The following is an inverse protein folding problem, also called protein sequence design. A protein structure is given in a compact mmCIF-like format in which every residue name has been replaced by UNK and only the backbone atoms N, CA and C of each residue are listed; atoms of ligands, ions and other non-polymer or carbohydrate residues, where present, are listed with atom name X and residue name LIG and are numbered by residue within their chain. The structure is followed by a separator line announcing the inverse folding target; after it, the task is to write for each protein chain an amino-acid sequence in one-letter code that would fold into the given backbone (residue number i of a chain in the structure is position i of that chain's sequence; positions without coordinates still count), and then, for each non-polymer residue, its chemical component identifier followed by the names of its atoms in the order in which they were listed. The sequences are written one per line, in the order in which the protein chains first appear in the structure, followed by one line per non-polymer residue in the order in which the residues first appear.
data_IF_398119270764
#
_entry.id   IF_398119270764
#
_cell.length_a   1.000
_cell.length_b   1.000
_cell.length_c   1.000
_cell.angle_alpha   90.00
_cell.angle_beta   90.00
_cell.angle_gamma   90.00
#
_symmetry.space_group_name_H-M   'P 1'
#
loop_
_entity.id
_entity.type
_entity.pdbx_description
1 polymer ?
#
# COMPACT_ATOMS: atom_id res chain seq x y z
N UNK A 1 -13.49 -61.30 -23.74
CA UNK A 1 -12.64 -61.79 -23.07
C UNK A 1 -11.47 -60.84 -22.52
N UNK A 2 -11.08 -60.35 -21.33
CA UNK A 2 -11.85 -60.14 -19.83
C UNK A 2 -10.70 -60.64 -19.31
N UNK A 3 -10.33 -59.99 -18.31
CA UNK A 3 -9.21 -59.99 -17.47
C UNK A 3 -7.66 -59.38 -17.55
N UNK A 4 -7.12 -58.82 -16.71
CA UNK A 4 -7.09 -58.53 -15.39
C UNK A 4 -6.75 -57.12 -14.81
N UNK A 5 -7.10 -56.15 -13.61
CA UNK A 5 -6.68 -55.55 -12.95
C UNK A 5 -5.68 -56.20 -12.10
N UNK A 6 -4.71 -55.05 -11.98
CA UNK A 6 -3.67 -55.02 -10.46
C UNK A 6 -4.19 -54.07 -9.62
N UNK A 7 -4.44 -53.96 -8.45
CA UNK A 7 -4.65 -53.04 -7.47
C UNK A 7 -3.16 -52.16 -7.06
N UNK A 8 -2.64 -51.05 -6.90
CA UNK A 8 -1.77 -51.02 -6.16
C UNK A 8 -2.25 -49.58 -5.24
N UNK A 9 -2.08 -49.92 -3.82
CA UNK A 9 -2.73 -48.61 -2.51
C UNK A 9 -1.80 -47.82 -3.15
N UNK A 10 -1.83 -46.53 -2.80
CA UNK A 10 -1.61 -45.55 -2.79
C UNK A 10 -1.99 -45.26 -1.06
N UNK A 11 -0.46 -45.53 -0.16
CA UNK A 11 -0.34 -45.19 1.08
C UNK A 11 -0.06 -43.58 1.06
N UNK A 12 -1.29 -43.23 2.02
CA UNK A 12 -0.96 -41.96 2.19
C UNK A 12 0.15 -41.49 3.43
N UNK A 13 1.22 -40.91 3.49
CA UNK A 13 1.76 -39.92 3.69
C UNK A 13 1.83 -38.51 4.79
N UNK A 14 1.78 -38.82 5.65
CA UNK A 14 1.54 -37.98 6.62
C UNK A 14 2.68 -36.48 6.65
N UNK A 15 2.38 -35.58 5.75
CA UNK A 15 2.92 -34.14 5.58
C UNK A 15 3.20 -33.53 7.19
N UNK A 16 3.96 -33.91 7.57
CA UNK A 16 4.14 -33.34 8.85
C UNK A 16 4.81 -32.10 8.95
N UNK A 17 4.17 -30.47 8.54
CA UNK A 17 4.33 -29.53 8.36
C UNK A 17 4.58 -29.15 9.68
N UNK A 18 6.05 -29.15 10.54
CA UNK A 18 6.63 -28.56 11.55
C UNK A 18 6.08 -26.84 11.69
N UNK A 19 5.47 -26.45 12.14
CA UNK A 19 4.99 -25.02 12.85
C UNK A 19 6.00 -24.68 13.30
N UNK A 20 6.76 -23.47 12.07
CA UNK A 20 8.12 -23.18 13.03
C UNK A 20 7.31 -21.67 13.89
N UNK A 21 8.14 -21.06 15.41
CA UNK A 21 7.87 -20.67 16.47
C UNK A 21 6.92 -19.27 15.55
N UNK A 22 5.54 -18.26 15.89
CA UNK A 22 5.71 -17.35 15.24
C UNK A 22 7.05 -16.39 15.59
N UNK A 23 7.47 -15.47 14.74
CA UNK A 23 8.34 -14.33 14.78
C UNK A 23 8.41 -13.63 15.70
N UNK A 24 8.53 -13.58 17.02
CA UNK A 24 8.60 -12.48 17.80
C UNK A 24 8.46 -11.15 17.30
N UNK A 25 7.10 -10.66 17.51
CA UNK A 25 6.70 -9.33 16.96
C UNK A 25 7.79 -8.24 17.64
N UNK A 26 8.74 -7.64 17.35
CA UNK A 26 9.56 -6.74 17.69
C UNK A 26 8.28 -5.52 18.65
N UNK A 27 8.62 -5.28 19.66
CA UNK A 27 8.00 -3.92 20.48
C UNK A 27 7.61 -2.97 19.65
N UNK A 28 6.50 -1.99 19.27
CA UNK A 28 6.25 -1.05 19.16
C UNK A 28 7.26 0.27 18.79
N UNK A 29 7.88 -0.45 17.34
CA UNK A 29 8.69 0.41 16.47
C UNK A 29 8.10 1.88 16.44
N UNK A 30 8.35 2.60 16.77
CA UNK A 30 7.47 3.89 15.83
C UNK A 30 7.79 4.20 14.55
N UNK A 31 6.73 3.40 14.01
CA UNK A 31 6.66 3.27 12.08
C UNK A 31 6.50 4.54 11.76
N UNK A 32 7.67 5.22 11.57
CA UNK A 32 7.73 6.84 11.12
C UNK A 32 7.51 6.89 8.82
N UNK A 33 6.53 6.84 9.11
CA UNK A 33 6.28 7.16 7.32
C UNK A 33 7.45 7.52 6.84
N UNK A 34 7.97 7.06 5.46
CA UNK A 34 9.00 7.62 4.74
C UNK A 34 8.15 8.67 4.03
N UNK A 35 8.79 10.10 3.85
CA UNK A 35 7.86 10.96 2.46
C UNK A 35 9.15 11.08 1.39
N UNK A 36 8.42 10.63 0.00
CA UNK A 36 9.31 10.81 -1.20
C UNK A 36 9.37 11.72 -1.92
N UNK A 37 9.85 12.86 -2.15
CA UNK A 37 9.22 13.79 -2.85
C UNK A 37 9.98 13.50 -4.69
N UNK A 38 11.00 12.54 -4.38
CA UNK A 38 11.80 12.22 -5.69
C UNK A 38 11.60 10.90 -6.34
N UNK A 39 10.45 10.76 -7.33
CA UNK A 39 10.04 9.38 -7.80
C UNK A 39 10.81 8.61 -8.37
N UNK A 40 12.36 9.04 -8.70
CA UNK A 40 13.60 8.51 -8.91
C UNK A 40 14.37 7.88 -7.58
N UNK A 41 14.59 8.58 -6.33
CA UNK A 41 14.97 8.03 -5.65
C UNK A 41 13.36 7.10 -4.64
N UNK A 42 12.68 6.92 -5.25
CA UNK A 42 11.46 5.75 -4.48
C UNK A 42 12.27 4.38 -4.57
N UNK A 43 12.31 3.93 -3.31
CA UNK A 43 13.17 2.69 -2.30
C UNK A 43 11.97 1.16 -3.51
N UNK A 44 12.88 0.53 -3.51
CA UNK A 44 12.73 -0.60 -4.35
C UNK A 44 12.42 -1.83 -3.52
N UNK A 45 11.51 -2.21 -2.42
CA UNK A 45 11.26 -2.94 -1.52
C UNK A 45 11.67 -4.66 -2.29
N UNK A 46 12.60 -5.44 -1.40
CA UNK A 46 12.74 -6.63 -2.26
C UNK A 46 11.53 -7.28 -1.88
N UNK A 47 10.27 -6.92 -0.94
CA UNK A 47 8.79 -7.27 -0.72
C UNK A 47 8.33 -7.26 -1.18
N UNK A 48 8.32 -6.20 -2.14
CA UNK A 48 6.88 -5.54 -2.99
C UNK A 48 6.68 -4.59 -2.15
N UNK A 49 5.51 -3.97 -2.93
CA UNK A 49 4.14 -3.08 -2.08
C UNK A 49 3.35 -2.66 -2.78
N UNK A 50 2.06 -2.81 -1.77
CA UNK A 50 0.73 -2.31 -2.22
C UNK A 50 0.56 -1.34 -2.15
N UNK A 51 0.11 -0.68 -2.71
CA UNK A 51 -0.09 1.26 -3.24
C UNK A 51 -1.69 1.34 -3.70
N UNK A 52 -2.02 2.73 -2.59
CA UNK A 52 -3.18 3.28 -3.60
C UNK A 52 -2.95 5.44 -3.97
N UNK A 53 -3.39 5.23 -4.99
CA UNK A 53 -2.91 6.57 -5.33
C UNK A 53 -4.61 7.49 -5.03
N UNK A 54 -3.97 8.96 -4.63
CA UNK A 54 -5.49 10.21 -4.49
C UNK A 54 -5.10 11.06 -4.00
N UNK A 55 -5.75 12.17 -4.48
CA UNK A 55 -5.92 13.38 -3.54
C UNK A 55 -5.49 13.65 -2.37
N UNK A 56 -6.01 12.47 -1.56
CA UNK A 56 -6.09 12.16 0.03
C UNK A 56 -5.97 13.69 0.66
N UNK A 57 -6.88 14.47 0.36
CA UNK A 57 -7.17 15.69 0.87
C UNK A 57 -8.35 15.62 1.93
N UNK A 58 -7.77 15.95 3.71
CA UNK A 58 -8.82 16.08 4.51
C UNK A 58 -8.55 14.74 5.16
N UNK A 59 -7.96 13.42 4.22
CA UNK A 59 -7.69 12.45 4.88
C UNK A 59 -9.09 11.69 5.90
N UNK A 60 -10.10 11.84 5.25
CA UNK A 60 -10.94 11.13 6.42
C UNK A 60 -11.60 9.80 6.01
N UNK A 61 -12.93 9.52 6.24
CA UNK A 61 -13.32 8.25 6.81
C UNK A 61 -12.94 7.19 5.73
N UNK A 62 -13.19 7.91 4.57
CA UNK A 62 -13.14 7.05 3.36
C UNK A 62 -11.81 6.49 2.98
N UNK A 63 -10.78 7.37 2.92
CA UNK A 63 -9.40 8.11 2.83
C UNK A 63 -8.93 6.43 3.89
N UNK A 64 -9.40 6.79 5.29
CA UNK A 64 -8.83 5.87 6.05
C UNK A 64 -9.37 4.57 6.25
N UNK A 65 -10.14 4.28 5.36
CA UNK A 65 -10.64 2.85 4.92
C UNK A 65 -10.15 2.14 4.07
N UNK A 66 -9.64 2.63 3.02
CA UNK A 66 -8.63 2.86 1.76
C UNK A 66 -7.46 2.40 2.23
N UNK A 67 -6.39 3.53 3.06
CA UNK A 67 -5.35 3.04 3.48
C UNK A 67 -4.76 2.07 4.70
N UNK A 68 -6.20 1.83 5.19
CA UNK A 68 -6.33 0.50 6.04
C UNK A 68 -6.23 -1.03 5.53
N UNK A 69 -7.05 -0.93 4.17
CA UNK A 69 -7.33 -1.69 3.43
C UNK A 69 -5.81 -2.27 2.85
N UNK A 70 -4.68 -0.89 2.32
CA UNK A 70 -3.65 -1.29 1.59
C UNK A 70 -2.64 -1.55 2.93
N UNK A 71 -2.56 -1.36 3.92
CA UNK A 71 -1.90 -1.90 5.43
C UNK A 71 -2.26 -3.35 5.65
N UNK A 72 -3.63 -3.56 5.75
CA UNK A 72 -3.89 -5.21 5.77
C UNK A 72 -3.05 -6.17 4.15
N UNK A 73 -3.36 -5.86 3.03
CA UNK A 73 -3.24 -6.02 2.27
C UNK A 73 -1.49 -6.36 2.24
N UNK A 74 -1.18 -5.40 2.68
CA UNK A 74 0.28 -5.67 2.74
C UNK A 74 1.15 -6.46 3.60
N UNK A 75 0.80 -6.55 5.07
CA UNK A 75 1.13 -7.45 5.87
C UNK A 75 0.91 -8.82 5.64
N UNK A 76 -0.11 -9.46 4.13
CA UNK A 76 -0.65 -10.65 4.64
C UNK A 76 0.20 -11.23 3.36
N UNK A 77 0.96 -9.98 2.53
CA UNK A 77 2.13 -10.01 1.26
C UNK A 77 3.31 -10.36 2.29
N UNK A 78 3.52 -9.79 3.16
CA UNK A 78 5.15 -9.31 3.75
C UNK A 78 5.55 -8.58 2.70
N UNK A 79 4.79 -7.67 2.18
CA UNK A 79 5.09 -6.24 1.53
C UNK A 79 4.91 -4.83 2.21
N UNK A 80 5.04 -4.19 1.83
CA UNK A 80 5.28 -2.60 2.38
C UNK A 80 4.09 -1.64 1.96
N UNK A 81 3.44 -1.28 2.52
CA UNK A 81 2.36 -0.05 2.60
C UNK A 81 2.91 1.21 2.01
N UNK A 82 2.04 1.62 0.90
CA UNK A 82 2.13 3.12 0.20
C UNK A 82 1.11 3.58 -0.18
N UNK A 83 0.92 5.52 -0.25
CA UNK A 83 0.05 5.78 -0.94
C UNK A 83 0.59 7.02 -1.95
N UNK A 84 0.49 7.06 -2.73
CA UNK A 84 0.81 8.18 -3.61
C UNK A 84 -0.33 9.51 -3.97
N UNK A 85 0.52 10.30 -3.28
CA UNK A 85 -0.45 11.92 -3.44
C UNK A 85 0.46 12.51 -4.45
N UNK A 86 -0.17 14.29 -4.25
CA UNK A 86 0.10 14.86 -5.09
C UNK A 86 0.51 16.31 -4.10
N UNK A 87 1.79 17.03 -4.97
CA UNK A 87 2.28 18.34 -3.96
C UNK A 87 0.69 19.31 -4.04
N UNK A 88 0.29 19.28 -5.40
CA UNK A 88 -1.31 20.31 -5.15
C UNK A 88 -2.34 19.14 -5.34
N UNK A 89 -3.63 19.26 -5.64
CA UNK A 89 -4.62 18.75 -5.82
C UNK A 89 -4.73 18.79 -7.36
N UNK A 90 -5.32 17.44 -8.24
CA UNK A 90 -5.29 17.79 -9.87
C UNK A 90 -6.16 18.21 -10.25
N UNK A 91 -7.59 19.04 -9.56
CA UNK A 91 -8.21 19.37 -9.77
C UNK A 91 -7.83 21.20 -10.21
N UNK A 92 -6.92 21.49 -9.97
CA UNK A 92 -6.50 22.72 -10.06
C UNK A 92 -5.72 22.78 -11.07
N UNK A 93 -5.11 21.91 -11.86
CA UNK A 93 -4.81 22.07 -12.66
C UNK A 93 -5.38 21.15 -14.10
N UNK A 94 -6.12 20.38 -14.19
CA UNK A 94 -7.49 19.35 -14.80
C UNK A 94 -8.40 20.52 -15.01
N UNK A 95 -8.68 21.11 -13.95
CA UNK A 95 -10.65 21.80 -14.51
C UNK A 95 -10.46 23.19 -12.76
N UNK A 96 -9.52 23.86 -13.00
CA UNK A 96 -9.49 24.84 -12.27
C UNK A 96 -10.77 25.72 -11.68
N UNK A 97 -11.72 25.99 -12.65
CA UNK A 97 -12.70 26.32 -12.66
C UNK A 97 -13.65 25.92 -11.42
N UNK A 98 -13.78 24.70 -11.18
CA UNK A 98 -14.53 23.88 -10.40
C UNK A 98 -13.70 23.05 -9.56
N UNK A 99 -12.01 23.61 -9.00
CA UNK A 99 -11.28 23.11 -7.80
C UNK A 99 -12.26 23.33 -6.50
N UNK A 100 -11.89 22.36 -5.80
CA UNK A 100 -12.66 22.14 -4.13
C UNK A 100 -11.99 23.43 -3.52
N UNK A 101 -12.41 23.68 -2.71
CA UNK A 101 -11.79 24.33 -1.61
C UNK A 101 -11.29 22.63 -0.75
N UNK A 102 -9.87 23.55 -0.86
CA UNK A 102 -9.03 22.80 0.16
C UNK A 102 -9.34 22.25 1.79
N UNK A 103 -9.41 21.12 2.43
CA UNK A 103 -9.66 20.69 3.81
C UNK A 103 -8.16 20.86 4.28
N UNK A 104 -7.02 20.40 3.80
CA UNK A 104 -5.65 20.58 4.62
C UNK A 104 -4.40 21.25 3.66
N UNK A 105 -3.86 21.67 3.71
CA UNK A 105 -2.35 22.16 3.17
C UNK A 105 -1.39 20.93 3.27
N UNK A 106 -0.73 20.77 1.97
CA UNK A 106 0.24 19.58 2.24
C UNK A 106 0.87 18.94 3.19
N UNK A 107 1.40 19.91 4.17
CA UNK A 107 2.04 19.19 5.34
C UNK A 107 0.81 18.65 6.52
N UNK A 108 -0.49 19.54 6.48
CA UNK A 108 -1.03 18.93 7.22
C UNK A 108 -1.78 17.64 6.68
N UNK A 109 -1.45 17.18 5.68
CA UNK A 109 -1.98 16.25 4.62
C UNK A 109 -0.84 15.12 5.23
N UNK A 110 0.51 15.17 5.29
CA UNK A 110 1.21 14.12 5.24
C UNK A 110 1.56 14.03 6.74
N UNK A 111 1.01 15.13 7.50
CA UNK A 111 1.02 14.41 9.19
C UNK A 111 -0.49 13.53 9.47
N UNK A 112 -1.45 13.92 8.29
CA UNK A 112 -2.66 13.05 8.73
C UNK A 112 -2.66 11.57 7.87
N UNK A 113 -1.53 11.36 7.38
CA UNK A 113 -1.06 9.98 6.58
C UNK A 113 0.00 9.51 7.50
N UNK A 114 0.56 10.22 7.68
CA UNK A 114 1.60 9.14 8.72
C UNK A 114 1.01 8.97 9.67
N UNK A 115 -0.38 9.39 10.57
CA UNK A 115 -1.15 9.07 11.83
C UNK A 115 -1.73 7.51 10.97
N UNK A 116 -1.98 7.50 10.18
CA UNK A 116 -2.37 6.04 9.68
C UNK A 116 -1.82 5.00 9.76
N UNK A 117 -0.06 5.21 9.64
CA UNK A 117 0.72 3.99 9.94
C UNK A 117 1.09 3.22 8.24
N UNK A 118 1.39 4.16 7.52
CA UNK A 118 1.80 3.89 6.43
C UNK A 118 3.68 3.71 6.31
N UNK A 119 4.02 2.90 5.31
CA UNK A 119 5.52 3.05 5.33
C UNK A 119 5.83 4.25 4.79
N UNK A 120 5.39 3.89 3.43
CA UNK A 120 5.34 5.10 2.54
C UNK A 120 4.68 5.89 2.07
N UNK A 121 5.04 7.83 1.75
CA UNK A 121 4.15 8.72 0.94
C UNK A 121 5.29 9.33 0.11
N UNK A 122 4.48 9.13 -1.29
CA UNK A 122 5.40 9.47 -2.67
C UNK A 122 4.82 10.78 -2.75
N UNK A 123 5.11 12.00 -2.61
CA UNK A 123 4.58 13.15 -3.11
C UNK A 123 5.08 13.45 -4.25
N UNK A 124 3.87 13.49 -5.60
CA UNK A 124 4.29 13.92 -7.08
C UNK A 124 4.03 15.11 -7.05
N UNK A 125 4.78 15.78 -7.90
CA UNK A 125 4.63 17.15 -8.57
C UNK A 125 3.65 16.60 -9.87
N UNK A 126 2.73 17.69 -9.45
CA UNK A 126 1.37 17.86 -10.89
C UNK A 126 1.06 18.56 -10.86
N UNK A 127 1.72 19.10 -12.71
CA UNK A 127 1.27 20.16 -13.63
C UNK A 127 0.14 19.74 -14.43
N UNK A 128 1.19 20.73 -15.78
CA UNK A 128 -0.22 20.32 -17.10
C UNK A 128 0.64 19.52 -17.75
N UNK A 129 1.83 19.21 -17.55
CA UNK A 129 2.36 18.28 -18.64
C UNK A 129 1.94 16.77 -17.97
N UNK A 130 2.07 17.03 -16.72
CA UNK A 130 1.55 15.74 -16.32
C UNK A 130 0.42 15.61 -15.72
N UNK A 131 -0.44 16.27 -16.16
CA UNK A 131 -1.85 15.88 -16.25
C UNK A 131 -2.35 15.25 -17.81
N UNK A 132 -1.10 15.10 -18.96
CA UNK A 132 -1.44 14.67 -20.13
C UNK A 132 -0.53 13.51 -20.26
N UNK A 133 0.13 12.97 -19.05
CA UNK A 133 1.27 11.58 -19.38
C UNK A 133 -0.35 10.22 -19.14
#
# INVERSE_FOLDING_TARGET
MHARFSTSRARSSPCTRTAGPPSSLPLCSLQIMEVITDPAACPKPASGSVVTIGAYDGVHLGHRAVIAEVRRRAAEQGCVSAVVTFDRHPAFVVRPESAPKLLTDLDQRLELLASTGLDYCLVVHFDEQRSRE
#
